data_IF_965352809589
#
_entry.id   IF_965352809589
#
_cell.length_a   1.000
_cell.length_b   1.000
_cell.length_c   1.000
_cell.angle_alpha   90.00
_cell.angle_beta   90.00
_cell.angle_gamma   90.00
#
_symmetry.space_group_name_H-M   'P 1'
#
loop_
_entity.id
_entity.type
_entity.pdbx_description
1 polymer ?
#
# COMPACT_ATOMS: atom_id res chain seq x y z
N UNK A 1 -12.60 -0.01 -18.32
CA UNK A 1 -11.92 -0.17 -17.21
C UNK A 1 -12.63 0.76 -15.75
N UNK A 2 -12.05 0.25 -15.09
CA UNK A 2 -12.43 1.10 -13.29
C UNK A 2 -11.11 1.74 -13.11
N UNK A 3 -11.00 2.95 -12.68
CA UNK A 3 -9.98 3.86 -12.42
C UNK A 3 -9.19 2.95 -11.16
N UNK A 4 -8.00 2.99 -11.41
CA UNK A 4 -7.05 2.59 -10.39
C UNK A 4 -5.56 2.78 -10.42
N UNK A 5 -5.26 2.24 -9.14
CA UNK A 5 -3.27 2.75 -9.09
C UNK A 5 -2.89 1.17 -9.00
N UNK A 6 -1.91 1.35 -10.29
CA UNK A 6 -1.43 0.06 -10.58
C UNK A 6 0.05 0.66 -10.31
N UNK A 7 0.31 -0.54 -9.35
CA UNK A 7 1.71 -0.81 -9.08
C UNK A 7 2.72 -1.28 -9.89
N UNK A 8 3.88 -0.85 -10.10
CA UNK A 8 4.97 -0.91 -10.67
C UNK A 8 6.16 -1.89 -10.20
N UNK A 9 6.44 -1.17 -8.72
CA UNK A 9 7.03 -1.33 -7.99
C UNK A 9 7.19 -1.51 -6.48
N UNK A 10 7.79 -2.09 -5.53
CA UNK A 10 7.77 -2.31 -4.22
C UNK A 10 8.68 -2.53 -3.61
N UNK A 11 9.16 -1.83 -3.05
CA UNK A 11 10.67 -1.79 -2.02
C UNK A 11 10.18 -1.80 -0.88
N UNK A 12 10.87 -2.87 -0.11
CA UNK A 12 10.29 -2.77 1.49
C UNK A 12 12.02 -2.71 1.73
N UNK A 13 12.98 -2.00 2.19
CA UNK A 13 14.00 -1.69 2.50
C UNK A 13 14.05 -0.19 3.34
N UNK A 14 15.46 -0.79 4.80
CA UNK A 14 15.94 0.18 5.54
C UNK A 14 14.34 0.90 6.44
N UNK A 15 13.48 0.06 6.85
CA UNK A 15 12.61 0.56 7.76
C UNK A 15 11.41 1.18 6.73
N UNK A 16 11.45 1.19 5.55
CA UNK A 16 10.55 1.68 4.48
C UNK A 16 9.92 0.81 3.78
N UNK A 17 8.92 1.47 3.47
CA UNK A 17 8.31 0.71 2.13
C UNK A 17 8.27 2.04 1.11
N UNK A 18 8.72 2.02 0.29
CA UNK A 18 8.54 2.79 -0.87
C UNK A 18 7.56 2.16 -2.40
N UNK A 19 6.75 2.73 -3.04
CA UNK A 19 5.84 2.17 -3.85
C UNK A 19 5.94 2.97 -5.29
N UNK A 20 6.19 2.93 -6.17
CA UNK A 20 5.97 3.45 -7.24
C UNK A 20 4.85 2.71 -8.34
N UNK A 21 3.81 3.53 -8.83
CA UNK A 21 3.11 3.11 -10.07
C UNK A 21 2.56 3.91 -10.50
N UNK A 22 1.44 3.74 -11.26
CA UNK A 22 0.65 4.64 -11.94
C UNK A 22 -0.92 4.54 -12.18
N UNK A 23 -1.43 5.75 -12.12
CA UNK A 23 -3.00 6.16 -12.51
C UNK A 23 -3.36 5.49 -13.07
N UNK A 24 -4.12 4.60 -13.63
CA UNK A 24 -5.08 4.62 -14.74
C UNK A 24 -6.54 4.29 -14.62
N UNK A 25 -7.06 4.56 -15.95
CA UNK A 25 -8.46 4.89 -15.89
C UNK A 25 -9.02 6.20 -15.65
N UNK A 26 -8.55 7.17 -15.12
CA UNK A 26 -8.73 8.27 -15.04
C UNK A 26 -7.83 9.58 -16.39
N UNK A 27 -8.46 10.85 -16.56
CA UNK A 27 -8.04 11.28 -17.67
C UNK A 27 -6.97 12.22 -16.88
N UNK A 28 -5.74 12.93 -17.75
CA UNK A 28 -4.97 13.54 -17.05
C UNK A 28 -5.15 14.86 -16.22
N UNK A 29 -6.71 15.35 -16.83
CA UNK A 29 -6.77 16.86 -16.02
C UNK A 29 -7.29 16.22 -14.63
N UNK A 30 -7.83 14.87 -14.74
CA UNK A 30 -8.30 15.21 -13.23
C UNK A 30 -7.24 14.39 -12.35
N UNK A 31 -6.03 13.86 -12.85
CA UNK A 31 -4.75 13.55 -12.00
C UNK A 31 -4.11 14.56 -11.36
N UNK A 32 -4.04 16.29 -12.50
CA UNK A 32 -3.68 16.94 -11.61
C UNK A 32 -4.62 17.65 -10.11
N UNK A 33 -3.49 16.98 -9.04
CA UNK A 33 -3.88 17.58 -8.04
C UNK A 33 -2.92 16.60 -7.11
N UNK A 34 -3.13 17.26 -5.42
CA UNK A 34 -2.06 16.88 -4.34
C UNK A 34 -2.54 15.05 -4.01
N UNK A 35 -1.83 14.20 -4.36
CA UNK A 35 -2.16 13.03 -3.87
C UNK A 35 -1.67 12.38 -2.64
N UNK A 36 -2.48 11.39 -1.97
CA UNK A 36 -1.63 10.99 -0.85
C UNK A 36 -1.87 9.14 -1.20
N UNK A 37 -0.92 8.73 -0.46
CA UNK A 37 -1.06 6.99 -0.14
C UNK A 37 -1.52 7.25 0.92
N UNK A 38 -2.78 6.35 1.08
CA UNK A 38 -3.76 5.99 2.25
C UNK A 38 -3.80 4.48 2.32
N UNK A 39 -3.41 4.31 3.52
CA UNK A 39 -3.28 3.28 4.21
C UNK A 39 -4.59 2.86 5.14
N UNK A 40 -5.38 1.77 5.67
CA UNK A 40 -6.48 1.79 5.50
C UNK A 40 -6.53 0.54 6.35
N UNK A 41 -6.52 0.34 8.19
CA UNK A 41 -6.49 -0.90 9.08
C UNK A 41 -7.79 -1.48 8.85
N UNK A 42 -7.62 -2.99 8.06
CA UNK A 42 -8.52 -3.51 7.55
C UNK A 42 -9.32 -3.75 8.77
N UNK A 43 -9.23 -4.01 10.26
CA UNK A 43 -9.87 -4.52 11.23
C UNK A 43 -10.70 -2.93 12.22
N UNK A 44 -10.14 -1.83 11.50
CA UNK A 44 -10.52 -0.85 11.97
C UNK A 44 -10.37 0.32 10.94
N UNK A 45 -11.69 0.65 10.20
CA UNK A 45 -11.36 1.47 8.76
C UNK A 45 -11.33 3.02 9.38
N UNK A 46 -11.51 3.28 10.35
CA UNK A 46 -11.50 4.68 10.77
C UNK A 46 -9.76 5.03 10.95
N UNK A 47 -9.04 4.58 11.18
CA UNK A 47 -7.70 4.09 11.55
C UNK A 47 -6.92 4.13 10.39
N UNK A 48 -6.60 5.46 9.73
CA UNK A 48 -6.51 5.73 8.21
C UNK A 48 -4.70 6.46 8.44
N UNK A 49 -4.04 6.00 7.95
CA UNK A 49 -2.14 6.64 7.75
C UNK A 49 -2.34 7.36 6.15
N UNK A 50 -1.41 8.73 6.36
CA UNK A 50 -1.98 9.33 5.08
C UNK A 50 -0.65 10.07 5.13
N UNK A 51 0.30 9.93 3.40
CA UNK A 51 1.71 10.47 2.86
C UNK A 51 1.51 10.75 2.04
N UNK A 52 2.15 12.09 1.41
CA UNK A 52 2.21 12.28 0.09
C UNK A 52 2.89 11.69 -1.12
N UNK A 53 2.09 11.84 -1.83
CA UNK A 53 2.34 11.20 -3.32
C UNK A 53 3.02 12.13 -4.12
N UNK A 54 4.47 11.94 -4.76
CA UNK A 54 5.12 13.06 -5.76
C UNK A 54 4.17 12.26 -6.99
N UNK A 55 3.60 13.07 -7.32
CA UNK A 55 2.54 12.44 -8.80
C UNK A 55 3.49 13.53 -10.24
N UNK A 56 3.47 13.00 -10.60
CA UNK A 56 4.47 13.40 -12.21
C UNK A 56 3.71 12.70 -13.45
N UNK A 57 2.65 13.35 -14.21
CA UNK A 57 1.62 13.07 -15.24
C UNK A 57 0.85 11.70 -14.70
N UNK A 58 0.75 10.66 -14.82
CA UNK A 58 0.16 9.37 -13.92
C UNK A 58 0.96 8.63 -13.41
N UNK A 59 2.29 8.84 -13.12
CA UNK A 59 3.37 8.17 -12.36
C UNK A 59 3.00 9.01 -10.62
N UNK A 60 3.16 8.20 -9.76
CA UNK A 60 3.09 8.35 -8.93
C UNK A 60 4.40 7.45 -7.69
N UNK A 61 5.03 8.26 -6.43
CA UNK A 61 5.57 7.99 -5.84
C UNK A 61 5.46 8.06 -4.79
N UNK A 62 5.47 6.98 -3.67
CA UNK A 62 5.24 7.37 -2.07
C UNK A 62 6.05 6.39 -1.23
N UNK A 63 6.41 6.73 0.06
CA UNK A 63 7.22 6.26 0.87
C UNK A 63 5.79 5.56 2.22
N UNK A 64 6.68 4.46 3.17
CA UNK A 64 6.00 5.33 4.34
C UNK A 64 7.09 4.24 5.60
N UNK A 65 7.11 5.20 6.23
CA UNK A 65 7.55 4.43 7.93
C UNK A 65 7.16 3.26 8.04
N UNK A 66 7.57 2.09 8.73
CA UNK A 66 7.05 0.84 8.65
C UNK A 66 7.07 1.13 10.43
N UNK A 67 7.49 2.04 10.80
CA UNK A 67 6.96 1.87 12.46
C UNK A 67 5.47 2.53 12.52
N UNK A 68 5.30 3.38 11.87
CA UNK A 68 3.76 4.12 12.10
C UNK A 68 2.78 2.99 11.72
N UNK A 69 3.04 1.62 11.61
CA UNK A 69 2.21 0.84 11.71
C UNK A 69 2.11 -0.12 12.36
N UNK A 70 2.72 0.40 13.94
CA UNK A 70 2.95 -0.04 15.10
C UNK A 70 1.18 0.68 16.13
N UNK A 71 0.26 -0.71 15.81
CA UNK A 71 -0.96 -0.57 16.27
C UNK A 71 -0.91 -0.99 18.03
N UNK A 72 -1.41 0.19 18.88
CA UNK A 72 -0.74 0.15 20.18
C UNK A 72 -1.72 -0.82 20.78
N UNK A 73 -3.08 -1.74 20.01
CA UNK A 73 -3.41 -2.86 20.43
C UNK A 73 -3.18 -4.02 20.03
N UNK A 74 -2.77 -5.12 20.92
CA UNK A 74 -1.96 -6.21 20.14
C UNK A 74 -3.21 -6.92 19.39
N UNK A 75 -2.85 -7.42 17.80
CA UNK A 75 -3.34 -8.45 17.24
C UNK A 75 -1.90 -9.35 17.04
N UNK A 76 -2.74 -10.63 16.97
CA UNK A 76 -1.45 -11.63 15.95
C UNK A 76 -1.26 -11.27 14.67
N UNK A 77 -2.06 -10.91 13.88
CA UNK A 77 -2.16 -10.57 12.37
C UNK A 77 -2.35 -9.23 11.93
N UNK A 78 -2.24 -8.34 11.77
CA UNK A 78 -3.10 -7.27 11.38
C UNK A 78 -2.98 -7.36 9.51
N UNK A 79 -3.57 -5.98 9.32
CA UNK A 79 -3.72 -5.80 7.77
C UNK A 79 -4.07 -4.23 7.57
N UNK A 80 -3.52 -3.91 6.74
CA UNK A 80 -3.93 -2.52 5.97
C UNK A 80 -4.03 -2.53 4.48
N UNK A 81 -4.92 -1.62 4.19
CA UNK A 81 -5.42 -1.98 2.72
C UNK A 81 -4.39 -0.19 1.94
N UNK A 82 -3.79 -0.56 0.90
CA UNK A 82 -3.33 0.81 0.16
C UNK A 82 -4.43 1.04 -0.94
N UNK A 83 -4.66 2.43 -0.89
CA UNK A 83 -4.90 3.28 -1.64
C UNK A 83 -3.96 4.43 -1.85
N UNK A 84 -4.43 5.14 -3.09
CA UNK A 84 -4.25 6.80 -3.56
C UNK A 84 -5.14 7.24 -3.62
N UNK A 85 -5.14 8.50 -3.02
CA UNK A 85 -6.43 9.19 -2.84
C UNK A 85 -6.16 10.62 -2.95
N UNK A 86 -6.95 11.88 -3.55
CA UNK A 86 -6.91 13.36 -3.80
C UNK A 86 -7.95 13.59 -2.83
N UNK A 87 -8.00 13.13 -1.84
CA UNK A 87 -9.57 13.29 -1.21
C UNK A 87 -11.05 13.49 -1.86
N UNK A 88 -11.21 12.89 -2.66
CA UNK A 88 -12.33 13.27 -3.72
C UNK A 88 -12.72 11.69 -4.20
N UNK A 89 -11.64 11.19 -5.10
CA UNK A 89 -10.98 9.90 -5.44
C UNK A 89 -10.88 9.00 -4.52
N UNK A 90 -10.84 7.66 -4.52
CA UNK A 90 -9.94 6.84 -3.73
C UNK A 90 -9.46 5.68 -4.74
N UNK A 91 -8.31 5.27 -4.78
CA UNK A 91 -7.95 4.18 -5.95
C UNK A 91 -7.72 3.37 -5.26
N UNK A 92 -7.96 2.12 -4.83
CA UNK A 92 -7.57 0.30 -4.68
C UNK A 92 -6.01 -0.03 -5.39
N UNK A 93 -5.14 0.50 -4.53
CA UNK A 93 -3.10 -0.11 -5.13
C UNK A 93 -3.43 -1.55 -5.28
N UNK A 94 -3.30 -1.80 -6.64
CA UNK A 94 -2.65 -3.16 -7.00
C UNK A 94 -2.26 -3.38 -8.41
N UNK A 95 -1.86 -3.95 -8.74
CA UNK A 95 -0.83 -4.87 -10.08
C UNK A 95 -2.29 -5.66 -10.71
N UNK A 96 -2.94 -4.80 -11.96
CA UNK A 96 -3.75 -5.67 -12.76
C UNK A 96 -3.52 -5.45 -14.13
N UNK A 97 -2.71 -5.00 -14.78
CA UNK A 97 -2.29 -4.67 -16.50
C UNK A 97 -1.22 -5.19 -16.73
N UNK A 98 -0.20 -6.73 -15.81
CA UNK A 98 0.47 -7.48 -16.43
C UNK A 98 0.20 -8.35 -17.01
N UNK A 99 -0.54 -9.29 -17.02
CA UNK A 99 -1.43 -10.31 -17.78
C UNK A 99 -1.29 -11.38 -16.87
N UNK A 100 -0.43 -11.19 -15.23
CA UNK A 100 -0.24 -11.99 -14.18
C UNK A 100 -1.14 -12.68 -13.55
N UNK A 101 -2.00 -13.21 -12.84
CA UNK A 101 -2.63 -13.72 -11.95
C UNK A 101 -2.42 -14.24 -11.52
N UNK A 102 -3.26 -14.12 -9.88
CA UNK A 102 -2.71 -14.79 -8.72
C UNK A 102 -1.38 -14.90 -7.54
N UNK A 103 -1.18 -13.12 -7.78
CA UNK A 103 -0.15 -12.91 -7.67
C UNK A 103 0.52 -13.02 -6.15
N UNK A 104 -0.39 -13.31 -5.02
CA UNK A 104 -0.06 -14.08 -4.04
C UNK A 104 0.40 -15.27 -3.60
N UNK A 105 0.57 -16.03 -4.01
CA UNK A 105 1.25 -16.96 -4.97
C UNK A 105 2.97 -16.95 -5.13
N UNK A 106 3.01 -15.95 -5.99
CA UNK A 106 4.46 -15.48 -6.82
C UNK A 106 4.88 -14.75 -6.56
N UNK A 107 4.94 -13.72 -5.99
CA UNK A 107 5.22 -12.65 -5.36
C UNK A 107 5.58 -12.06 -3.69
N UNK A 108 7.23 -12.88 -3.09
CA UNK A 108 7.19 -12.97 -1.59
C UNK A 108 7.76 -11.42 -1.75
N UNK A 109 7.62 -10.84 -0.60
CA UNK A 109 8.23 -9.17 -0.39
C UNK A 109 9.49 -9.74 0.54
N UNK A 110 10.17 -9.09 0.31
CA UNK A 110 11.14 -9.15 1.86
C UNK A 110 10.86 -8.27 3.10
N UNK A 111 10.45 -8.97 4.54
CA UNK A 111 9.77 -8.44 5.77
C UNK A 111 10.53 -7.20 5.99
N UNK A 112 10.19 -5.84 6.78
CA UNK A 112 10.90 -5.27 6.99
C UNK A 112 10.32 -5.76 8.93
N UNK A 113 11.32 -5.12 9.70
CA UNK A 113 11.27 -5.26 10.92
C UNK A 113 11.67 -3.86 11.69
N UNK A 114 11.07 -3.31 12.71
CA UNK A 114 11.06 -2.21 13.60
C UNK A 114 10.50 -2.77 14.84
N UNK A 115 11.75 -2.67 16.02
CA UNK A 115 11.54 -3.59 17.20
C UNK A 115 11.04 -4.80 16.97
N UNK A 116 9.67 -5.37 17.93
CA UNK A 116 9.37 -6.25 17.62
C UNK A 116 8.06 -6.57 16.62
N UNK A 117 8.08 -5.59 15.83
CA UNK A 117 6.77 -5.60 14.64
C UNK A 117 7.47 -5.65 13.15
N UNK A 118 7.00 -6.61 12.44
CA UNK A 118 7.49 -7.07 11.15
C UNK A 118 5.99 -6.77 10.80
N UNK A 119 6.85 -6.63 9.14
CA UNK A 119 5.61 -5.59 8.39
C UNK A 119 5.98 -6.44 6.55
N UNK A 120 5.23 -7.02 6.27
CA UNK A 120 5.16 -7.28 4.67
C UNK A 120 4.37 -6.87 3.28
N UNK A 121 4.94 -6.38 2.91
CA UNK A 121 3.46 -5.72 1.25
C UNK A 121 3.43 -7.73 0.71
N UNK A 122 1.91 -7.47 0.62
CA UNK A 122 1.76 -8.91 -0.21
C UNK A 122 0.37 -7.85 -0.86
N UNK A 123 0.34 -9.12 -2.12
CA UNK A 123 -0.99 -9.10 -2.88
C UNK A 123 -1.81 -9.96 -2.45
N UNK A 124 -3.62 -9.72 -2.54
CA UNK A 124 -4.46 -10.01 -2.03
C UNK A 124 -4.94 -11.28 -3.04
N UNK A 125 -5.92 -11.86 -2.95
CA UNK A 125 -6.58 -12.54 -4.07
C UNK A 125 -7.03 -11.76 -5.32
N UNK A 126 -7.19 -10.80 -4.46
CA UNK A 126 -7.75 -9.75 -6.28
C UNK A 126 -6.42 -9.00 -6.90
N UNK A 127 -5.74 -9.58 -6.70
CA UNK A 127 -4.00 -8.98 -6.79
C UNK A 127 -4.25 -7.34 -6.41
N UNK A 128 -5.17 -7.08 -5.32
CA UNK A 128 -3.92 -5.72 -4.82
C UNK A 128 -3.74 -5.86 -3.98
N UNK A 129 -2.43 -4.43 -3.99
CA UNK A 129 -1.33 -4.57 -2.64
C UNK A 129 -1.85 -4.27 -1.31
N UNK A 130 -1.62 -4.94 -0.65
CA UNK A 130 -1.98 -4.68 1.44
C UNK A 130 -0.41 -4.75 1.91
N UNK A 131 -0.52 -4.34 2.88
CA UNK A 131 0.54 -4.92 3.80
C UNK A 131 -0.30 -5.88 5.44
N UNK A 132 0.95 -6.70 5.32
CA UNK A 132 0.86 -7.69 6.58
C UNK A 132 1.59 -7.58 7.62
N UNK A 133 1.01 -7.13 9.15
CA UNK A 133 1.74 -6.79 10.18
C UNK A 133 1.55 -8.04 11.42
N UNK A 134 3.29 -8.27 11.88
CA UNK A 134 2.82 -9.10 12.76
C UNK A 134 3.50 -8.42 14.25
N UNK A 135 3.14 -8.58 14.85
CA UNK A 135 3.40 -8.24 16.51
C UNK A 135 3.85 -9.39 16.83
N UNK A 136 5.57 -9.60 17.19
CA UNK A 136 5.80 -10.44 18.26
C UNK A 136 5.24 -10.19 19.55
N UNK A 137 5.03 -11.33 20.07
CA UNK A 137 4.42 -11.55 21.19
C UNK A 137 5.99 -11.13 22.07
N UNK A 138 5.60 -10.59 23.15
CA UNK A 138 6.64 -11.23 24.31
C UNK A 138 6.54 -12.29 24.14
N UNK A 139 7.75 -13.20 24.60
CA UNK A 139 7.66 -14.18 25.06
C UNK A 139 7.32 -14.58 26.95
#
# INVERSE_FOLDING_TARGET
MKAHAEIAEVWPRDGRIRLVGRIHGLPARDTAGSWELVLTRRAHPDRRLRYAADLKDDRFESELPVADLAAPDYAPVEEWDIHLSDGTVELRAGKHLDDIRGKKKIFVYPEQHVGNLGVRPYYTIKDNLSLECRTGGSA
#
